data_IF_423588828101
#
_entry.id   IF_423588828101
#
_cell.length_a   1.000
_cell.length_b   1.000
_cell.length_c   1.000
_cell.angle_alpha   90.00
_cell.angle_beta   90.00
_cell.angle_gamma   90.00
#
_symmetry.space_group_name_H-M   'P 1'
#
loop_
_entity.id
_entity.type
_entity.pdbx_description
1 polymer ?
#
# COMPACT_ATOMS: atom_id res chain seq x y z
N UNK A 1 -14.27 29.95 -16.86
CA UNK A 1 -12.84 29.37 -16.75
C UNK A 1 -12.56 28.19 -15.99
N UNK A 2 -12.20 27.25 -16.31
CA UNK A 2 -12.24 25.87 -14.73
C UNK A 2 -10.72 26.41 -14.27
N UNK A 3 -10.88 26.57 -12.75
CA UNK A 3 -9.45 26.68 -12.50
C UNK A 3 -8.25 25.29 -12.30
N UNK A 4 -7.21 26.25 -12.80
CA UNK A 4 -6.36 24.64 -13.56
C UNK A 4 -5.71 23.49 -12.64
N UNK A 5 -6.56 23.90 -11.36
CA UNK A 5 -6.17 23.01 -10.24
C UNK A 5 -7.33 21.80 -9.84
N UNK A 6 -8.35 21.87 -11.31
CA UNK A 6 -9.46 21.12 -10.72
C UNK A 6 -9.20 19.28 -10.74
N UNK A 7 -7.98 19.08 -10.53
CA UNK A 7 -7.30 18.19 -10.48
C UNK A 7 -8.15 16.77 -9.64
N UNK A 8 -8.17 15.63 -10.60
CA UNK A 8 -8.94 14.58 -9.79
C UNK A 8 -8.68 13.96 -8.72
N UNK A 9 -6.99 14.24 -8.26
CA UNK A 9 -6.25 14.00 -6.69
C UNK A 9 -6.77 14.75 -5.31
N UNK A 10 -6.90 16.35 -6.34
CA UNK A 10 -7.16 17.61 -4.74
C UNK A 10 -8.72 16.51 -4.38
N UNK A 11 -9.41 16.01 -5.09
CA UNK A 11 -10.98 15.46 -4.67
C UNK A 11 -10.97 13.79 -4.16
N UNK A 12 -9.09 13.73 -3.92
CA UNK A 12 -9.03 12.11 -3.12
C UNK A 12 -8.68 12.54 -1.84
N UNK A 13 -8.84 13.50 -1.66
CA UNK A 13 -8.36 13.84 -0.28
C UNK A 13 -10.27 13.87 0.63
N UNK A 14 -10.95 13.88 -0.31
CA UNK A 14 -12.32 13.67 0.12
C UNK A 14 -13.30 12.44 -0.17
N UNK A 15 -11.90 11.28 -0.73
CA UNK A 15 -12.93 9.81 -1.12
C UNK A 15 -13.23 9.57 0.25
N UNK A 16 -14.74 8.94 0.24
CA UNK A 16 -15.55 9.19 1.77
C UNK A 16 -15.88 10.24 2.48
N UNK A 17 -16.76 11.07 1.98
CA UNK A 17 -18.21 11.66 2.89
C UNK A 17 -19.17 12.49 1.92
N UNK A 18 -19.98 11.65 1.96
CA UNK A 18 -21.35 11.82 1.27
C UNK A 18 -21.28 13.67 1.72
N UNK A 19 -21.23 14.90 0.36
CA UNK A 19 -21.31 15.93 0.65
C UNK A 19 -22.27 16.86 1.59
N UNK A 20 -22.67 16.42 2.81
CA UNK A 20 -23.69 16.90 3.27
C UNK A 20 -23.88 16.81 5.03
N UNK A 21 -22.73 15.94 5.82
CA UNK A 21 -22.33 16.09 6.80
C UNK A 21 -21.06 16.05 7.47
N UNK A 22 -20.45 17.43 7.99
CA UNK A 22 -18.97 17.01 8.43
C UNK A 22 -19.26 17.18 9.83
N UNK A 23 -20.09 17.09 10.51
CA UNK A 23 -20.28 16.85 12.38
C UNK A 23 -19.33 15.86 12.82
N UNK A 24 -18.41 15.78 13.42
CA UNK A 24 -17.84 14.84 13.83
C UNK A 24 -17.01 13.64 13.12
N UNK A 25 -16.49 14.51 11.53
CA UNK A 25 -15.32 13.47 11.13
C UNK A 25 -14.18 14.34 11.26
N UNK A 26 -13.67 12.95 11.86
CA UNK A 26 -12.13 13.35 12.82
C UNK A 26 -11.64 13.84 10.91
N UNK A 27 -10.44 14.51 11.76
CA UNK A 27 -9.45 15.50 10.64
C UNK A 27 -7.83 15.16 10.79
N UNK A 28 -7.35 14.85 10.04
CA UNK A 28 -6.11 14.54 9.58
C UNK A 28 -4.73 14.17 10.90
N UNK A 29 -5.33 15.16 11.45
CA UNK A 29 -3.94 15.15 12.85
C UNK A 29 -4.48 14.43 13.65
N UNK A 30 -5.86 14.67 13.72
CA UNK A 30 -6.76 13.68 14.65
C UNK A 30 -6.00 11.56 14.72
N UNK A 31 -5.81 11.89 13.58
CA UNK A 31 -5.58 9.99 13.31
C UNK A 31 -3.81 10.14 12.48
N UNK A 32 -3.39 11.48 13.31
CA UNK A 32 -2.16 11.13 12.68
C UNK A 32 -1.60 11.21 11.28
N UNK A 33 -2.45 11.45 10.51
CA UNK A 33 -2.29 11.37 8.69
C UNK A 33 -1.83 12.54 8.16
N UNK A 34 -1.61 13.74 8.92
CA UNK A 34 -1.42 14.79 8.05
C UNK A 34 -0.28 14.60 7.76
N UNK A 35 1.05 13.99 8.39
CA UNK A 35 2.26 13.80 7.59
C UNK A 35 1.97 13.06 6.57
N UNK A 36 1.29 12.38 5.88
CA UNK A 36 1.04 11.17 4.74
C UNK A 36 0.25 12.18 3.44
N UNK A 37 -0.24 13.20 3.99
CA UNK A 37 -0.54 14.07 2.54
C UNK A 37 0.47 14.81 2.42
N UNK A 38 1.57 15.22 3.02
CA UNK A 38 2.83 16.23 2.74
C UNK A 38 3.96 15.28 1.73
N UNK A 39 3.49 13.80 1.98
CA UNK A 39 4.25 12.95 1.32
C UNK A 39 4.08 12.87 0.29
N UNK A 40 2.39 12.15 0.04
CA UNK A 40 2.02 12.30 -0.95
C UNK A 40 2.02 14.13 -2.25
N UNK A 41 2.30 14.53 -1.74
CA UNK A 41 2.22 16.42 -2.66
C UNK A 41 4.17 15.54 -2.81
N UNK A 42 4.82 15.38 -2.20
CA UNK A 42 6.16 15.57 -2.61
C UNK A 42 6.52 14.37 -3.46
N UNK A 43 5.60 13.19 -3.14
CA UNK A 43 6.19 11.82 -4.47
C UNK A 43 5.57 12.24 -5.89
N UNK A 44 4.09 13.01 -5.62
CA UNK A 44 3.52 13.22 -6.95
C UNK A 44 4.37 14.53 -7.65
N UNK A 45 5.17 15.34 -6.63
CA UNK A 45 6.27 15.88 -7.52
C UNK A 45 6.77 15.38 -8.49
N UNK A 46 7.63 14.06 -7.82
CA UNK A 46 8.35 13.41 -8.81
C UNK A 46 7.56 12.68 -9.49
N UNK A 47 6.65 12.17 -9.59
CA UNK A 47 5.75 11.51 -10.44
C UNK A 47 5.12 12.04 -11.69
N UNK A 48 5.15 13.58 -11.48
CA UNK A 48 4.59 15.01 -12.81
C UNK A 48 6.24 15.07 -13.22
N UNK A 49 6.76 14.54 -12.71
CA UNK A 49 8.14 15.30 -13.92
C UNK A 49 8.50 14.59 -14.69
N UNK A 50 7.38 13.32 -14.55
CA UNK A 50 7.56 12.59 -15.91
C UNK A 50 8.95 12.55 -17.26
N UNK A 51 9.67 12.18 -16.44
CA UNK A 51 10.94 12.85 -17.79
C UNK A 51 11.62 11.32 -18.30
N UNK A 52 12.45 11.82 -19.16
CA UNK A 52 13.43 10.56 -20.05
C UNK A 52 14.76 11.72 -20.51
N UNK A 53 15.92 10.94 -19.35
CA UNK A 53 17.18 12.11 -19.70
C UNK A 53 17.75 11.84 -20.94
N UNK A 54 17.31 10.39 -21.69
CA UNK A 54 17.91 10.31 -23.41
C UNK A 54 16.87 10.60 -24.18
N UNK A 55 17.17 11.65 -25.05
CA UNK A 55 15.99 12.48 -25.97
C UNK A 55 16.00 11.18 -26.79
N UNK A 56 16.72 9.87 -27.31
CA UNK A 56 16.26 8.86 -28.63
C UNK A 56 15.71 8.22 -27.70
N UNK A 57 15.39 7.85 -26.51
CA UNK A 57 14.12 6.87 -26.21
C UNK A 57 13.03 6.98 -26.50
N UNK A 58 12.43 5.82 -26.58
CA UNK A 58 10.41 6.06 -27.19
C UNK A 58 9.50 6.31 -25.70
N UNK A 59 9.08 7.16 -25.27
CA UNK A 59 8.30 7.43 -24.35
C UNK A 59 7.27 6.14 -24.00
N UNK A 60 6.59 5.51 -25.02
CA UNK A 60 5.99 4.40 -24.72
C UNK A 60 7.12 3.38 -23.76
N UNK A 61 8.07 3.05 -23.69
CA UNK A 61 8.88 2.08 -23.16
C UNK A 61 9.95 2.75 -22.37
N UNK A 62 9.93 4.13 -22.04
CA UNK A 62 11.03 4.58 -21.18
C UNK A 62 10.80 3.96 -19.80
N UNK A 63 11.95 3.71 -19.11
CA UNK A 63 11.97 2.82 -17.83
C UNK A 63 11.91 4.37 -16.55
N UNK A 64 12.37 5.26 -17.03
CA UNK A 64 12.02 6.62 -16.31
C UNK A 64 10.89 6.80 -16.08
N UNK A 65 10.26 7.03 -17.06
CA UNK A 65 8.63 6.81 -16.78
C UNK A 65 8.06 5.95 -16.31
N UNK A 66 8.18 5.17 -16.01
CA UNK A 66 8.02 3.76 -15.06
C UNK A 66 8.14 3.96 -13.91
N UNK A 67 9.47 4.78 -13.60
CA UNK A 67 9.63 5.26 -12.28
C UNK A 67 8.44 6.53 -11.76
N UNK A 68 7.99 7.15 -12.73
CA UNK A 68 7.43 8.17 -12.11
C UNK A 68 6.03 7.82 -11.81
N UNK A 69 5.84 6.47 -13.02
CA UNK A 69 4.17 6.07 -13.02
C UNK A 69 4.23 5.14 -11.28
N UNK A 70 4.84 4.46 -11.29
CA UNK A 70 5.33 3.93 -9.95
C UNK A 70 5.17 4.66 -8.74
N UNK A 71 5.92 5.88 -8.46
CA UNK A 71 5.47 6.96 -7.48
C UNK A 71 4.23 7.35 -7.35
N UNK A 72 3.68 7.88 -8.55
CA UNK A 72 2.39 8.54 -8.65
C UNK A 72 1.18 7.61 -8.57
N UNK A 73 1.59 5.98 -8.87
CA UNK A 73 0.67 5.07 -8.06
C UNK A 73 0.72 4.65 -6.80
N UNK A 74 1.91 4.93 -5.85
CA UNK A 74 1.91 4.58 -4.28
C UNK A 74 1.57 5.97 -3.84
N UNK A 75 1.69 7.04 -4.66
CA UNK A 75 0.99 8.16 -3.50
C UNK A 75 -0.44 8.39 -3.40
N UNK A 76 -0.88 8.10 -4.99
CA UNK A 76 -2.68 7.94 -4.96
C UNK A 76 -3.12 6.80 -4.30
N UNK A 77 -2.26 5.68 -4.02
CA UNK A 77 -2.94 4.79 -2.44
C UNK A 77 -2.63 4.98 -1.49
N UNK A 78 -1.51 5.83 -1.40
CA UNK A 78 -1.77 6.52 0.16
C UNK A 78 -2.58 7.45 0.43
N UNK A 79 -2.82 8.56 -0.42
CA UNK A 79 -3.84 9.11 -0.45
C UNK A 79 -5.45 8.67 -0.18
N UNK A 80 -5.53 7.20 -1.17
CA UNK A 80 -6.79 6.95 -0.76
C UNK A 80 -6.82 6.08 0.65
N UNK A 81 -5.73 5.51 1.33
CA UNK A 81 -5.71 4.57 2.23
C UNK A 81 -5.63 5.89 3.27
N UNK A 82 -5.59 7.46 3.54
CA UNK A 82 -5.65 8.30 4.34
C UNK A 82 -7.32 8.54 4.67
N UNK A 83 -7.60 8.76 3.32
CA UNK A 83 -9.05 9.36 3.45
C UNK A 83 -10.31 8.11 3.96
N UNK A 84 -9.74 6.82 3.35
CA UNK A 84 -10.69 5.75 3.86
C UNK A 84 -10.53 5.32 5.67
N UNK A 85 -9.01 5.52 5.89
CA UNK A 85 -9.14 5.76 7.33
C UNK A 85 -9.66 6.85 7.76
N UNK A 86 -9.83 7.66 7.69
CA UNK A 86 -11.00 9.19 8.01
C UNK A 86 -12.50 8.91 8.13
N UNK A 87 -12.95 7.99 7.03
CA UNK A 87 -13.75 7.28 6.78
C UNK A 87 -14.14 6.37 7.83
N UNK A 88 -13.32 5.27 7.71
CA UNK A 88 -13.56 4.10 8.87
C UNK A 88 -13.43 4.78 10.35
N UNK A 89 -12.48 5.76 10.72
CA UNK A 89 -12.95 6.28 12.06
C UNK A 89 -13.86 7.14 12.25
N UNK A 90 -14.65 7.52 11.28
CA UNK A 90 -15.83 8.93 11.31
C UNK A 90 -16.98 7.51 11.88
N UNK A 91 -17.05 6.82 10.99
CA UNK A 91 -17.93 5.62 10.95
C UNK A 91 -18.41 4.94 12.68
N UNK A 92 -17.03 4.45 13.06
CA UNK A 92 -16.62 4.14 14.60
C UNK A 92 -16.86 5.22 15.59
N UNK A 93 -17.25 6.30 15.24
CA UNK A 93 -17.80 7.64 15.98
C UNK A 93 -19.03 8.08 15.91
N UNK A 94 -19.84 7.72 14.97
CA UNK A 94 -20.94 7.71 14.85
C UNK A 94 -21.61 6.40 15.18
N UNK A 95 -21.57 5.23 15.02
CA UNK A 95 -22.35 3.90 15.83
C UNK A 95 -22.13 4.13 17.24
N UNK A 96 -20.76 4.95 17.66
CA UNK A 96 -21.05 5.09 19.19
C UNK A 96 -21.61 6.00 19.65
N UNK A 97 -22.16 6.96 18.81
CA UNK A 97 -23.22 7.99 19.21
C UNK A 97 -24.52 7.26 18.62
N UNK A 98 -24.50 6.59 18.58
CA UNK A 98 -25.76 6.19 18.14
C UNK A 98 -26.22 6.67 17.25
N UNK A 99 -25.71 7.47 16.12
CA UNK A 99 -26.11 7.85 14.85
C UNK A 99 -25.85 7.20 14.03
N UNK A 100 -25.45 6.11 13.79
CA UNK A 100 -25.38 5.48 12.73
C UNK A 100 -26.07 3.22 13.51
N UNK A 101 -26.83 3.10 12.47
CA UNK A 101 -26.68 1.86 12.93
C UNK A 101 -25.50 0.47 13.75
N UNK A 102 -25.64 -0.26 14.33
CA UNK A 102 -24.29 -1.00 14.30
C UNK A 102 -24.06 -1.76 13.35
N UNK A 103 -25.12 -2.10 11.99
CA UNK A 103 -24.81 -2.71 11.08
C UNK A 103 -23.65 -2.59 10.65
N UNK A 104 -23.23 -1.09 10.60
CA UNK A 104 -22.43 -0.79 9.77
C UNK A 104 -20.51 -0.48 9.95
N UNK A 105 -20.93 -1.23 11.29
CA UNK A 105 -19.78 -1.74 11.76
C UNK A 105 -18.73 -2.87 10.55
N UNK A 106 -19.66 -3.58 9.75
CA UNK A 106 -18.97 -4.36 8.79
C UNK A 106 -18.80 -3.82 7.74
N UNK A 107 -19.00 -2.69 7.41
CA UNK A 107 -18.66 -1.62 6.71
C UNK A 107 -17.45 -0.90 6.56
N UNK A 108 -17.35 -0.39 8.10
CA UNK A 108 -15.95 -0.49 8.61
C UNK A 108 -14.98 -1.03 8.81
N UNK A 109 -15.05 -2.13 8.99
CA UNK A 109 -14.34 -3.04 8.59
C UNK A 109 -13.80 -3.65 7.28
N UNK A 110 -14.73 -3.66 6.39
CA UNK A 110 -14.11 -3.57 5.08
C UNK A 110 -13.11 -2.62 4.75
N UNK A 111 -13.89 -1.77 5.03
CA UNK A 111 -12.80 0.55 5.08
C UNK A 111 -11.18 -0.13 5.20
N UNK A 112 -11.53 -0.78 6.73
CA UNK A 112 -10.30 -0.98 7.51
C UNK A 112 -8.96 -2.06 6.46
N UNK A 113 -9.88 -3.02 6.08
CA UNK A 113 -9.42 -4.47 5.74
C UNK A 113 -8.64 -3.80 3.97
N UNK A 114 -9.41 -2.96 3.39
CA UNK A 114 -8.88 -2.66 2.13
C UNK A 114 -7.80 -1.46 2.31
N UNK A 115 -7.80 -1.02 3.25
CA UNK A 115 -6.42 -0.22 3.93
C UNK A 115 -5.29 -1.30 3.70
N UNK A 116 -5.32 -1.99 4.97
CA UNK A 116 -4.25 -3.10 4.98
C UNK A 116 -4.01 -3.89 3.18
N UNK A 117 -5.14 -4.09 2.81
CA UNK A 117 -4.07 -5.30 1.56
C UNK A 117 -3.74 -4.13 0.57
N UNK A 118 -4.35 -2.54 0.39
CA UNK A 118 -3.33 -1.70 -0.57
C UNK A 118 -1.58 -1.05 0.25
N UNK A 119 -1.66 -1.08 1.57
CA UNK A 119 -0.89 -0.79 2.62
C UNK A 119 0.02 -1.73 1.62
N UNK A 120 -0.11 -2.90 1.56
CA UNK A 120 1.01 -4.11 1.35
C UNK A 120 1.62 -4.08 -0.53
N UNK A 121 -0.11 -3.57 -0.90
CA UNK A 121 -0.08 -3.09 -2.18
C UNK A 121 1.38 -2.00 -2.64
N UNK A 122 1.41 -1.14 -1.59
CA UNK A 122 2.37 -0.22 -1.90
C UNK A 122 3.99 -0.39 -1.29
N UNK A 123 4.06 -1.44 -0.60
CA UNK A 123 5.23 -1.79 0.13
C UNK A 123 5.91 -2.80 -1.45
N UNK A 124 5.31 -3.47 -1.98
CA UNK A 124 4.92 -4.31 -3.04
C UNK A 124 5.99 -3.15 -4.13
N UNK A 125 4.70 -2.16 -4.03
CA UNK A 125 5.01 -1.21 -5.31
C UNK A 125 6.47 -0.72 -5.14
N UNK A 126 6.82 -0.15 -3.49
CA UNK A 126 8.22 0.65 -3.23
C UNK A 126 9.54 -0.27 -3.58
N UNK A 127 9.59 -2.18 -3.60
CA UNK A 127 10.45 -2.48 -3.97
C UNK A 127 10.82 -2.81 -5.53
N UNK A 128 9.44 -2.44 -6.04
CA UNK A 128 9.48 -2.50 -8.11
C UNK A 128 9.82 -1.27 -8.34
N UNK A 129 9.79 0.24 -7.44
CA UNK A 129 10.28 1.22 -7.80
C UNK A 129 11.55 1.42 -7.27
N UNK A 130 12.35 0.63 -6.27
CA UNK A 130 13.85 0.63 -6.18
C UNK A 130 14.57 -0.20 -7.89
N UNK A 131 14.02 -1.21 -7.33
CA UNK A 131 14.27 -2.30 -8.66
C UNK A 131 14.84 -1.31 -10.59
N UNK A 132 13.59 -0.97 -10.37
CA UNK A 132 13.20 0.30 -11.69
C UNK A 132 14.17 1.02 -11.84
N UNK A 133 14.42 1.69 -11.18
CA UNK A 133 15.35 2.92 -10.79
C UNK A 133 16.91 2.03 -11.14
N UNK A 134 16.99 1.18 -10.22
CA UNK A 134 18.25 0.58 -10.54
C UNK A 134 18.68 -0.02 -12.03
N UNK A 135 17.42 -0.22 -12.90
CA UNK A 135 17.14 -0.93 -14.22
C UNK A 135 17.88 0.02 -15.13
N UNK A 136 17.74 1.13 -15.18
CA UNK A 136 17.61 2.14 -16.34
C UNK A 136 19.34 2.74 -16.20
N UNK A 137 20.07 1.59 -15.97
CA UNK A 137 21.32 1.11 -16.32
C UNK A 137 21.46 -0.07 -17.15
N UNK A 138 22.04 -0.22 -17.79
CA UNK A 138 21.74 -1.22 -18.87
C UNK A 138 22.91 -2.32 -18.77
N UNK A 139 23.62 -1.94 -17.30
CA UNK A 139 24.41 -3.41 -17.09
C UNK A 139 23.68 -4.01 -15.99
N UNK A 140 22.92 -2.70 -15.47
CA UNK A 140 22.21 -4.15 -14.45
C UNK A 140 20.75 -4.38 -14.73
N UNK A 141 20.62 -4.00 -16.11
CA UNK A 141 19.90 -4.59 -16.55
C UNK A 141 19.94 -6.43 -17.39
N UNK A 142 21.41 -6.61 -17.59
CA UNK A 142 21.51 -7.82 -17.61
C UNK A 142 22.29 -8.26 -16.64
N UNK A 143 22.75 -7.73 -15.27
CA UNK A 143 22.71 -8.52 -13.99
C UNK A 143 22.11 -9.20 -13.88
N UNK A 144 20.65 -8.75 -13.38
CA UNK A 144 19.45 -8.96 -13.16
C UNK A 144 18.65 -9.60 -14.18
N UNK A 145 19.05 -10.23 -15.00
CA UNK A 145 18.79 -10.73 -16.46
C UNK A 145 19.37 -12.60 -16.40
N UNK A 146 20.42 -12.19 -15.35
CA UNK A 146 21.15 -13.45 -14.98
C UNK A 146 20.77 -14.04 -13.86
N UNK A 147 19.94 -13.55 -12.80
CA UNK A 147 19.74 -14.11 -11.54
C UNK A 147 18.00 -15.08 -12.06
N UNK A 148 18.05 -16.19 -11.93
CA UNK A 148 16.52 -16.60 -11.92
C UNK A 148 15.21 -16.48 -11.43
N UNK A 149 15.39 -15.62 -10.75
CA UNK A 149 14.32 -15.03 -10.12
C UNK A 149 13.85 -13.62 -10.14
N UNK A 150 14.84 -12.93 -10.98
CA UNK A 150 14.78 -11.74 -11.49
C UNK A 150 15.23 -11.84 -13.34
N UNK A 151 15.01 -12.80 -13.65
CA UNK A 151 15.20 -13.19 -15.28
C UNK A 151 14.14 -11.95 -15.89
N UNK A 152 12.80 -12.19 -15.52
CA UNK A 152 12.13 -10.98 -16.41
C UNK A 152 12.19 -9.33 -16.03
N UNK A 153 13.39 -9.21 -15.37
CA UNK A 153 13.96 -7.99 -15.20
C UNK A 153 14.97 -7.61 -16.19
N UNK A 154 15.17 -8.63 -17.12
CA UNK A 154 16.14 -8.68 -17.73
C UNK A 154 16.20 -7.41 -19.10
N UNK A 155 17.50 -7.04 -20.07
CA UNK A 155 17.42 -6.71 -20.95
C UNK A 155 15.78 -6.55 -22.11
N UNK A 156 15.48 -7.85 -21.83
CA UNK A 156 13.96 -7.98 -22.66
C UNK A 156 12.84 -7.44 -22.10
N UNK A 157 12.73 -7.20 -20.85
CA UNK A 157 11.67 -6.37 -20.15
C UNK A 157 11.06 -5.14 -20.83
N UNK A 158 9.96 -4.67 -20.93
CA UNK A 158 9.52 -3.44 -21.73
C UNK A 158 8.58 -2.77 -20.78
N UNK A 159 9.01 -2.05 -20.54
CA UNK A 159 8.25 -0.88 -19.42
C UNK A 159 6.68 -0.43 -20.32
N UNK A 160 5.36 -0.56 -19.41
CA UNK A 160 3.70 -0.58 -19.90
C UNK A 160 3.77 -1.59 -20.78
N UNK A 161 4.36 -2.42 -21.12
CA UNK A 161 3.94 -3.64 -22.14
C UNK A 161 4.13 -4.90 -21.68
N UNK A 162 5.01 -5.29 -20.40
CA UNK A 162 4.81 -6.12 -19.84
C UNK A 162 4.07 -6.78 -18.98
N UNK A 163 3.51 -7.65 -19.13
CA UNK A 163 2.62 -8.08 -18.01
C UNK A 163 2.65 -9.58 -17.19
N UNK A 164 3.83 -9.87 -17.53
CA UNK A 164 4.11 -11.30 -16.84
C UNK A 164 4.14 -10.43 -15.27
N UNK A 165 3.75 -11.59 -14.19
CA UNK A 165 3.58 -11.20 -12.73
C UNK A 165 4.79 -11.70 -12.27
N UNK A 166 6.02 -12.22 -12.93
CA UNK A 166 7.56 -12.50 -12.28
C UNK A 166 8.31 -11.55 -12.57
N UNK A 167 7.93 -10.48 -13.23
CA UNK A 167 8.27 -9.10 -13.46
C UNK A 167 7.73 -8.15 -11.75
N UNK A 168 6.95 -8.46 -10.87
CA UNK A 168 6.37 -7.90 -9.76
C UNK A 168 6.97 -8.38 -8.56
N UNK A 169 7.54 -7.88 -8.25
CA UNK A 169 8.75 -8.20 -6.86
C UNK A 169 7.95 -8.13 -5.71
N UNK A 170 7.68 -8.64 -4.81
CA UNK A 170 7.27 -8.94 -3.45
C UNK A 170 8.35 -8.24 -2.11
N UNK A 171 7.99 -7.69 -1.27
CA UNK A 171 9.52 -7.57 -0.41
C UNK A 171 9.50 -8.72 0.77
N UNK A 172 10.46 -9.53 0.45
CA UNK A 172 10.62 -10.29 0.98
C UNK A 172 12.10 -10.44 1.35
N UNK A 173 12.97 -11.15 2.41
CA UNK A 173 13.90 -11.26 2.79
C UNK A 173 14.85 -11.81 1.66
N UNK A 174 14.73 -12.80 0.69
CA UNK A 174 15.18 -13.36 -0.19
C UNK A 174 15.23 -11.95 -0.71
N UNK A 175 13.78 -11.60 -1.68
CA UNK A 175 14.30 -10.19 -2.54
C UNK A 175 15.60 -9.53 -2.40
N UNK A 176 15.19 -8.80 -0.85
CA UNK A 176 16.56 -7.93 -0.20
C UNK A 176 17.72 -8.31 -0.49
N UNK A 177 17.87 -9.35 0.10
CA UNK A 177 18.96 -10.34 0.23
C UNK A 177 19.73 -10.17 -1.46
N UNK A 178 19.17 -10.78 -2.20
CA UNK A 178 19.31 -10.97 -3.83
C UNK A 178 19.61 -9.22 -4.48
N UNK A 179 19.05 -8.38 -4.15
CA UNK A 179 18.93 -6.90 -4.62
C UNK A 179 20.46 -6.43 -4.03
N UNK A 180 20.27 -6.32 -2.38
CA UNK A 180 21.93 -5.69 -1.51
C UNK A 180 22.99 -6.68 -2.55
N UNK A 181 23.12 -7.85 -3.15
CA UNK A 181 24.21 -8.54 -3.25
C UNK A 181 24.45 -8.19 -4.82
N UNK A 182 23.80 -7.60 -5.86
CA UNK A 182 23.92 -7.12 -6.67
C UNK A 182 23.65 -6.17 -7.51
N UNK A 183 23.09 -5.37 -6.93
CA UNK A 183 22.80 -3.85 -7.11
C UNK A 183 23.95 -2.80 -6.76
N UNK A 184 24.42 -1.89 -7.25
CA UNK A 184 25.79 -0.95 -6.82
C UNK A 184 25.35 -0.14 -5.85
N UNK A 185 26.39 0.33 -5.09
CA UNK A 185 26.67 0.90 -3.70
C UNK A 185 25.49 1.79 -3.68
N UNK A 186 24.95 2.48 -4.73
CA UNK A 186 24.51 3.80 -4.92
C UNK A 186 22.84 3.43 -4.37
N UNK A 187 22.23 2.19 -4.64
CA UNK A 187 20.93 1.84 -4.16
C UNK A 187 20.99 1.35 -2.93
N UNK A 188 22.06 0.59 -2.15
CA UNK A 188 21.99 0.40 -1.05
C UNK A 188 21.44 0.84 0.38
N UNK A 189 21.25 2.57 0.42
CA UNK A 189 20.63 3.24 1.05
C UNK A 189 18.94 2.56 1.45
N UNK A 190 18.48 2.45 0.19
CA UNK A 190 16.98 2.15 -0.07
C UNK A 190 16.96 0.64 0.09
N UNK A 191 17.82 0.15 -0.58
CA UNK A 191 17.36 -1.20 -0.16
C UNK A 191 17.30 -1.37 1.73
N UNK A 192 18.15 -0.81 1.95
CA UNK A 192 18.32 -1.15 3.92
C UNK A 192 17.26 -0.22 4.70
N UNK A 193 16.46 0.51 3.49
CA UNK A 193 15.17 1.32 4.06
C UNK A 193 14.23 0.22 3.73
N UNK A 194 14.13 -0.60 2.64
CA UNK A 194 13.10 -2.09 2.56
C UNK A 194 13.27 -2.91 3.44
N UNK A 195 14.62 -3.04 3.70
CA UNK A 195 14.74 -3.75 4.81
C UNK A 195 14.35 -3.64 6.58
N UNK A 196 14.50 -2.04 6.25
CA UNK A 196 13.87 -1.56 7.80
C UNK A 196 12.43 -1.64 8.02
N UNK A 197 11.62 -1.67 6.92
CA UNK A 197 9.86 -1.26 6.33
C UNK A 197 9.75 -3.02 7.08
N UNK A 198 10.52 -3.54 6.01
CA UNK A 198 10.48 -4.94 6.64
C UNK A 198 10.15 -5.78 7.74
N UNK A 199 11.50 -5.33 8.64
CA UNK A 199 11.36 -5.76 9.77
C UNK A 199 10.59 -4.98 10.98
N UNK A 200 9.88 -3.77 10.49
CA UNK A 200 9.21 -3.01 11.00
C UNK A 200 7.78 -3.97 11.59
N UNK A 201 7.54 -3.35 13.22
CA UNK A 201 6.79 -4.13 13.69
C UNK A 201 4.95 -3.49 13.25
N UNK A 202 5.16 -2.35 12.38
CA UNK A 202 3.52 -2.23 11.89
C UNK A 202 3.37 -2.90 10.45
N UNK A 203 4.73 -3.39 9.57
CA UNK A 203 4.79 -4.05 8.24
C UNK A 203 4.58 -5.84 8.68
N UNK A 204 4.64 -6.23 9.69
CA UNK A 204 4.53 -7.21 10.32
C UNK A 204 3.64 -7.58 11.04
N UNK A 205 2.27 -6.64 11.83
CA UNK A 205 1.32 -6.69 11.63
C UNK A 205 0.28 -6.25 10.96
N UNK A 206 0.75 -5.41 9.55
CA UNK A 206 -0.03 -5.69 8.66
C UNK A 206 -0.14 -7.22 7.81
N UNK A 207 0.84 -7.41 7.49
CA UNK A 207 1.43 -8.83 6.90
C UNK A 207 0.24 -10.02 7.57
N UNK A 208 0.36 -10.07 9.13
CA UNK A 208 0.05 -11.01 9.55
C UNK A 208 -1.53 -10.56 9.95
N UNK A 209 -2.75 -9.56 9.94
CA UNK A 209 -3.88 -9.27 9.91
C UNK A 209 -4.03 -9.54 8.38
N UNK A 210 -3.52 -9.11 7.13
CA UNK A 210 -3.40 -9.66 5.63
C UNK A 210 -3.95 -11.09 5.99
N UNK A 211 -2.54 -12.28 6.27
CA UNK A 211 -2.82 -13.62 6.28
C UNK A 211 -4.10 -13.72 7.16
N UNK A 212 -3.73 -13.44 8.60
CA UNK A 212 -5.61 -13.78 8.79
C UNK A 212 -6.56 -13.21 8.45
N UNK A 213 -6.82 -12.64 7.31
CA UNK A 213 -7.71 -12.28 6.87
C UNK A 213 -7.95 -12.99 5.52
N UNK A 214 -6.99 -12.91 4.88
CA UNK A 214 -7.21 -14.00 3.86
C UNK A 214 -7.39 -15.36 3.95
N UNK A 215 -7.09 -16.13 4.92
CA UNK A 215 -7.70 -16.99 5.67
C UNK A 215 -8.77 -16.90 6.04
N UNK A 216 -9.57 -15.80 6.58
CA UNK A 216 -11.26 -15.41 7.32
C UNK A 216 -12.21 -15.25 6.24
N UNK A 217 -11.80 -14.58 4.92
CA UNK A 217 -13.10 -14.25 4.34
C UNK A 217 -13.56 -15.39 3.53
N UNK A 218 -14.31 -15.64 3.97
CA UNK A 218 -15.99 -15.85 2.85
C UNK A 218 -16.54 -15.92 3.75
N UNK A 219 -17.36 -15.54 4.89
CA UNK A 219 -19.19 -15.28 5.35
C UNK A 219 -19.60 -14.41 5.09
N UNK A 220 -19.99 -14.23 3.79
CA UNK A 220 -20.76 -13.32 2.74
C UNK A 220 -21.86 -13.20 3.50
N UNK A 221 -22.62 -14.11 4.48
CA UNK A 221 -24.04 -13.63 4.92
C UNK A 221 -24.55 -13.86 6.27
N UNK A 222 -25.90 -12.84 6.36
CA UNK A 222 -26.37 -12.52 7.35
C UNK A 222 -26.94 -13.99 8.21
N UNK A 223 -26.87 -14.63 7.49
CA UNK A 223 -27.44 -16.38 7.82
C UNK A 223 -26.22 -17.21 7.97
N UNK A 224 -25.27 -17.18 8.39
CA UNK A 224 -23.90 -18.07 8.93
C UNK A 224 -24.19 -18.45 10.17
N UNK A 225 -24.65 -20.38 10.10
CA UNK A 225 -24.84 -20.82 11.18
C UNK A 225 -23.38 -21.01 11.82
N UNK A 226 -23.09 -20.93 12.96
CA UNK A 226 -21.77 -21.18 13.64
C UNK A 226 -21.50 -19.87 14.37
N UNK A 227 -21.77 -18.73 14.32
CA UNK A 227 -21.46 -16.80 14.46
C UNK A 227 -22.43 -16.45 15.65
N UNK A 228 -23.35 -16.87 16.60
CA UNK A 228 -24.10 -16.36 17.13
C UNK A 228 -24.25 -17.53 18.38
N UNK A 229 -24.48 -17.21 19.78
CA UNK A 229 -24.31 -17.10 21.08
C UNK A 229 -25.54 -19.18 21.31
N UNK A 230 -26.14 -19.44 19.94
CA UNK A 230 -26.64 -20.61 19.70
C UNK A 230 -25.78 -21.17 18.85
N UNK A 231 -25.14 -20.86 18.30
CA UNK A 231 -24.52 -21.63 17.37
C UNK A 231 -22.68 -21.66 16.99
N UNK A 232 -21.82 -22.57 18.21
CA UNK A 232 -21.00 -23.14 17.89
C UNK A 232 -20.80 -24.24 18.40
N UNK A 233 -19.21 -25.16 17.79
CA UNK A 233 -18.62 -25.68 18.14
C UNK A 233 -18.90 -27.48 18.77
N UNK A 234 -20.21 -27.45 19.45
CA UNK A 234 -20.98 -28.35 19.86
C UNK A 234 -22.32 -28.65 18.83
N UNK A 235 -22.50 -30.03 18.49
CA UNK A 235 -23.01 -30.44 17.70
C UNK A 235 -24.44 -31.37 18.80
N UNK A 236 -25.30 -31.51 18.33
CA UNK A 236 -25.73 -32.74 19.16
C UNK A 236 -26.12 -34.05 18.81
N UNK A 237 -25.21 -34.90 19.04
CA UNK A 237 -25.43 -36.26 18.68
C UNK A 237 -27.32 -36.74 18.75
N UNK A 238 -27.42 -37.26 17.28
CA UNK A 238 -28.68 -37.89 17.79
C UNK A 238 -28.78 -39.76 17.75
N UNK A 239 -29.77 -40.37 18.39
CA UNK A 239 -29.86 -41.53 18.24
C UNK A 239 -30.95 -41.83 16.57
N UNK A 240 -30.83 -42.93 16.32
CA UNK A 240 -31.41 -43.55 15.20
C UNK A 240 -32.77 -42.99 15.06
N UNK A 241 -33.79 -42.85 16.69
CA UNK A 241 -34.72 -41.99 16.22
C UNK A 241 -35.10 -40.95 16.56
N UNK A 242 -34.20 -40.22 16.37
CA UNK A 242 -33.97 -38.61 16.30
C UNK A 242 -33.93 -37.84 17.63
N UNK A 243 -33.78 -38.52 18.65
CA UNK A 243 -33.65 -37.99 20.21
C UNK A 243 -31.89 -37.09 20.41
N UNK A 244 -31.69 -36.56 21.41
CA UNK A 244 -30.40 -36.08 21.38
C UNK A 244 -29.82 -37.12 22.47
N UNK A 245 -28.59 -37.58 22.06
CA UNK A 245 -28.11 -38.49 23.41
C UNK A 245 -26.38 -37.84 23.38
N UNK A 246 -26.22 -36.68 22.91
CA UNK A 246 -25.09 -36.18 23.16
C UNK A 246 -24.23 -34.97 22.89
N UNK A 247 -23.36 -34.72 22.81
CA UNK A 247 -22.78 -33.50 22.38
C UNK A 247 -21.14 -33.74 22.20
N UNK A 248 -20.97 -33.42 20.31
CA UNK A 248 -19.92 -33.41 19.98
C UNK A 248 -19.16 -31.97 19.63
N UNK A 249 -17.80 -32.06 20.49
CA UNK A 249 -17.04 -30.76 20.66
C UNK A 249 -15.51 -30.77 20.04
N UNK A 250 -14.80 -29.89 19.37
CA UNK A 250 -14.36 -30.11 18.23
C UNK A 250 -13.41 -28.70 18.61
N UNK A 251 -11.76 -29.25 19.22
CA UNK A 251 -10.75 -28.27 20.60
C UNK A 251 -10.23 -26.93 19.41
N UNK A 252 -10.54 -26.53 18.21
CA UNK A 252 -9.84 -25.74 17.35
C UNK A 252 -11.01 -24.71 16.55
N UNK A 253 -11.84 -23.99 17.23
CA UNK A 253 -12.08 -22.96 16.87
C UNK A 253 -12.44 -21.90 17.79
N UNK A 254 -11.81 -20.11 16.97
CA UNK A 254 -12.34 -19.57 17.76
C UNK A 254 -13.22 -18.82 17.36
N UNK A 255 -14.08 -18.44 18.64
CA UNK A 255 -15.67 -17.36 18.12
C UNK A 255 -15.27 -16.39 18.03
N UNK A 256 -15.86 -15.64 16.77
CA UNK A 256 -16.00 -14.14 15.97
C UNK A 256 -17.26 -14.09 16.39
N UNK A 257 -17.34 -12.68 16.23
CA UNK A 257 -18.86 -11.55 16.86
C UNK A 257 -18.54 -10.04 16.32
N UNK A 258 -19.33 -9.86 15.62
CA UNK A 258 -19.27 -8.55 15.57
C UNK A 258 -18.70 -7.48 15.94
N UNK A 259 -18.76 -7.81 17.14
CA UNK A 259 -17.73 -7.00 18.23
C UNK A 259 -16.98 -7.69 18.93
N UNK A 260 -16.23 -8.58 18.48
CA UNK A 260 -14.23 -9.19 18.26
C UNK A 260 -13.12 -8.56 18.19
N UNK A 261 -13.63 -7.27 18.22
CA UNK A 261 -12.50 -6.27 18.47
C UNK A 261 -11.43 -6.16 17.16
N UNK A 262 -11.94 -7.15 16.17
CA UNK A 262 -10.97 -7.25 14.99
C UNK A 262 -10.87 -5.49 14.06
N UNK A 263 -12.32 -5.01 14.21
CA UNK A 263 -12.40 -3.32 13.33
C UNK A 263 -11.56 -2.95 13.82
N UNK A 264 -11.72 -2.49 15.30
CA UNK A 264 -10.84 -1.87 15.72
C UNK A 264 -9.34 -1.90 15.74
N UNK A 265 -8.65 -3.06 15.94
CA UNK A 265 -7.14 -3.52 16.09
C UNK A 265 -7.19 -3.52 14.36
N UNK A 266 -8.17 -3.87 13.57
CA UNK A 266 -7.61 -3.21 11.79
C UNK A 266 -7.09 -2.12 11.89
N UNK A 267 -7.93 -0.92 12.29
CA UNK A 267 -8.35 0.07 11.89
C UNK A 267 -6.79 0.56 12.69
N UNK A 268 -6.50 0.57 14.05
CA UNK A 268 -5.46 0.67 14.65
C UNK A 268 -4.13 0.19 14.39
N UNK A 269 -4.29 -0.79 13.63
CA UNK A 269 -2.57 -1.37 12.72
C UNK A 269 -3.26 -0.57 11.73
N UNK A 270 -3.53 -0.48 10.58
CA UNK A 270 -3.89 1.01 9.58
C UNK A 270 -2.97 2.25 9.63
N UNK A 271 -3.75 2.79 10.90
CA UNK A 271 -3.63 3.99 11.29
C UNK A 271 -1.77 4.23 12.14
N UNK A 272 -1.18 2.68 12.60
CA UNK A 272 -0.06 2.89 12.82
C UNK A 272 1.18 3.13 11.63
N UNK A 273 0.56 1.45 10.81
CA UNK A 273 1.26 1.14 9.13
C UNK A 273 1.84 1.70 8.30
N UNK A 274 0.44 2.75 7.95
CA UNK A 274 -0.09 3.89 7.03
C UNK A 274 1.70 4.95 6.85
N UNK A 275 1.45 6.56 8.22
CA UNK A 275 2.85 7.19 8.40
C UNK A 275 3.56 5.90 8.02
N UNK A 276 4.19 5.20 8.48
CA UNK A 276 5.65 4.56 8.63
C UNK A 276 6.07 4.11 6.87
N UNK A 277 5.02 3.09 6.34
CA UNK A 277 5.11 3.64 4.84
C UNK A 277 5.28 4.10 3.86
N UNK A 278 4.33 5.50 4.32
CA UNK A 278 4.41 6.76 3.66
C UNK A 278 6.22 7.20 3.82
N UNK A 279 6.67 7.14 5.11
CA UNK A 279 7.88 7.92 5.29
C UNK A 279 9.23 6.76 4.58
N UNK A 280 8.72 5.53 4.17
CA UNK A 280 9.61 4.37 3.48
C UNK A 280 9.16 4.97 1.90
N UNK A 281 8.35 5.47 1.35
CA UNK A 281 8.34 6.28 0.26
C UNK A 281 8.95 7.48 -0.12
N UNK A 282 8.92 8.21 0.69
CA UNK A 282 8.89 9.81 0.79
C UNK A 282 10.84 9.95 0.56
N UNK A 283 11.02 9.21 1.27
CA UNK A 283 12.69 8.64 1.86
C UNK A 283 13.66 8.60 0.54
N UNK A 284 12.84 7.57 -0.06
CA UNK A 284 13.41 6.43 -1.03
C UNK A 284 13.15 7.28 -2.49
N UNK A 285 12.07 8.01 -2.63
CA UNK A 285 11.50 9.26 -3.89
C UNK A 285 12.48 10.44 -4.08
N UNK A 286 12.24 10.47 -2.40
CA UNK A 286 13.21 11.76 -2.11
C UNK A 286 15.00 11.63 -2.62
N UNK A 287 15.41 10.38 -1.89
CA UNK A 287 16.82 9.84 -2.07
C UNK A 287 17.50 9.96 -3.89
N UNK A 288 15.79 9.15 -4.32
CA UNK A 288 16.49 8.74 -5.88
C UNK A 288 16.10 10.52 -6.54
N UNK A 289 15.36 11.42 -6.22
CA UNK A 289 15.86 12.45 -6.80
C UNK A 289 16.70 13.42 -6.96
N UNK A 290 17.53 13.61 -5.52
CA UNK A 290 18.71 13.33 -4.74
C UNK A 290 19.61 13.49 -5.63
N UNK A 291 20.06 11.96 -5.84
CA UNK A 291 21.20 10.90 -7.01
C UNK A 291 20.45 10.59 -8.21
N UNK A 292 19.55 11.57 -8.68
CA UNK A 292 19.07 11.55 -10.29
C UNK A 292 20.66 12.18 -10.99
N UNK A 293 21.24 13.15 -11.06
CA UNK A 293 22.45 13.24 -11.39
C UNK A 293 23.48 11.99 -11.89
N UNK A 294 23.76 11.29 -10.30
CA UNK A 294 24.58 10.09 -10.50
C UNK A 294 23.94 9.22 -11.47
N UNK A 295 21.98 8.64 -11.22
CA UNK A 295 22.00 7.94 -12.05
C UNK A 295 21.83 8.24 -13.15
N UNK A 296 21.82 9.41 -13.93
CA UNK A 296 21.79 9.22 -15.49
C UNK A 296 22.80 9.88 -16.04
N UNK A 297 24.18 9.86 -15.67
CA UNK A 297 25.60 10.03 -16.12
C UNK A 297 25.75 11.65 -16.25
N UNK A 298 24.83 12.56 -15.35
CA UNK A 298 25.04 13.89 -14.92
C UNK A 298 24.41 14.87 -16.38
N UNK A 299 23.69 13.71 -16.67
CA UNK A 299 22.25 14.65 -17.86
C UNK A 299 21.03 15.23 -17.27
N UNK A 300 20.47 14.92 -15.95
CA UNK A 300 19.42 15.42 -15.87
C UNK A 300 19.73 15.76 -14.13
N UNK A 301 18.99 16.69 -13.75
CA UNK A 301 19.32 17.14 -12.10
C UNK A 301 17.21 17.26 -12.42
N UNK A 302 16.54 17.17 -10.75
CA UNK A 302 15.24 16.99 -10.26
C UNK A 302 15.43 17.66 -8.73
N UNK A 303 14.72 18.74 -8.68
CA UNK A 303 14.87 19.63 -7.90
C UNK A 303 13.29 19.46 -7.36
N UNK A 304 13.00 19.35 -5.92
CA UNK A 304 11.20 19.01 -5.49
C UNK A 304 11.30 20.13 -4.61
N UNK A 305 10.24 21.15 -4.13
CA UNK A 305 9.98 21.81 -3.31
C UNK A 305 9.69 21.35 -2.01
N UNK A 306 10.48 21.44 -0.87
CA UNK A 306 9.83 20.39 0.55
C UNK A 306 8.81 20.46 0.67
N UNK A 307 7.61 21.02 0.28
CA UNK A 307 6.28 20.72 0.27
C UNK A 307 5.67 20.05 -1.18
N UNK A 308 6.42 19.79 -2.30
CA UNK A 308 5.84 19.22 -3.01
C UNK A 308 5.11 19.80 -4.00
N UNK A 309 5.16 21.18 -3.94
CA UNK A 309 4.49 22.39 -4.62
C UNK A 309 5.02 23.06 -6.29
N UNK A 310 5.96 22.70 -6.69
CA UNK A 310 7.13 22.77 -7.24
C UNK A 310 7.83 22.27 -7.65
N UNK A 311 8.15 22.23 -9.16
CA UNK A 311 9.38 21.31 -9.46
C UNK A 311 10.08 21.45 -10.32
N UNK A 312 11.75 21.83 -10.39
CA UNK A 312 12.45 22.36 -11.62
C UNK A 312 13.41 20.98 -11.89
N UNK A 313 12.87 20.91 -13.45
CA UNK A 313 13.80 19.95 -14.07
C UNK A 313 15.03 20.81 -14.88
N UNK A 314 16.37 20.44 -14.74
CA UNK A 314 17.65 20.50 -15.54
C UNK A 314 17.97 19.59 -16.15
N UNK A 315 18.08 19.66 -17.69
CA UNK A 315 19.06 19.42 -18.70
C UNK A 315 20.29 19.24 -18.39
N UNK A 316 21.11 18.94 -18.17
CA UNK A 316 22.75 18.79 -18.14
C UNK A 316 23.50 18.47 -19.13
N UNK A 317 23.92 19.57 -19.93
CA UNK A 317 24.61 19.17 -21.45
C UNK A 317 25.96 17.61 -21.04
#
# INVERSE_FOLDING_TARGET
MSSPYDTAWLKLRHVGAHGGAVAHRPELTDLGLDGVHSVCDRVWAYSRSDFEPDPFTDLHTSQWRETCALAGSMAESLMICAATLVEASWHAKLIEQEREPAGMAIAQRFLADAVLDTAVSIGHRLVNFVVRVARTDAEIQAVLGGIARFEQLGPTYKPFVTDDEKAWLSISEKTLASLRSNLPAIHRPAVDRLDRLRKSPEWSAVMDIRGENAHRWRKEHEAVRGVDAQSGFAENTYDHAGNPNGIRVSATARRHVAGDGLTARTTDVALRAIPVIAAAVDETVAETAQNLSALTGGRMELRIDPQGRSREIRRLM
#
